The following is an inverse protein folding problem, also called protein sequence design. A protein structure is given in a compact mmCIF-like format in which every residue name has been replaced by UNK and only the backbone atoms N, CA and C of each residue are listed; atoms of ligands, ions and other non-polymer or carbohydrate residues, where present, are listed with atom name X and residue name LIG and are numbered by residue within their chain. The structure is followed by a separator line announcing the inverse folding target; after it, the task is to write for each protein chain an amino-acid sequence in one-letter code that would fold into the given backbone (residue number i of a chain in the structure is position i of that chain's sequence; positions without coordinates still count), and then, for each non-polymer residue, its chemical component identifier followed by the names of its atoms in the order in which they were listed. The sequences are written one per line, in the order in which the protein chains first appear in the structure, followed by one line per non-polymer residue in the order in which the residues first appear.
data_IF_305655550030
#
_entry.id   IF_305655550030
#
_cell.length_a   1.000
_cell.length_b   1.000
_cell.length_c   1.000
_cell.angle_alpha   90.00
_cell.angle_beta   90.00
_cell.angle_gamma   90.00
#
_symmetry.space_group_name_H-M   'P 1'
#
loop_
_entity.id
_entity.type
_entity.pdbx_description
1 polymer ?
#
# COMPACT_ATOMS: atom_id res chain seq x y z
N UNK A 1 6.46 -5.84 -14.47
CA UNK A 1 6.76 -5.65 -12.65
C UNK A 1 6.54 -4.04 -13.05
N UNK A 2 5.42 -3.96 -11.99
CA UNK A 2 4.87 -2.37 -11.77
C UNK A 2 6.11 -1.97 -10.15
N UNK A 3 7.34 -1.56 -10.62
CA UNK A 3 8.34 -1.19 -9.16
C UNK A 3 7.74 0.48 -9.11
N UNK A 4 7.98 0.66 -7.84
CA UNK A 4 8.04 1.70 -7.14
C UNK A 4 9.25 2.34 -7.82
N UNK A 5 9.19 3.79 -8.18
CA UNK A 5 10.50 4.13 -9.03
C UNK A 5 11.59 4.43 -7.63
N UNK A 6 10.76 4.68 -6.38
CA UNK A 6 11.62 5.09 -5.14
C UNK A 6 10.98 3.59 -4.34
N UNK A 7 12.66 3.48 -3.54
CA UNK A 7 11.73 2.49 -1.96
C UNK A 7 13.12 2.73 -1.41
N UNK A 8 12.92 2.33 -0.09
CA UNK A 8 14.69 1.88 0.70
C UNK A 8 14.75 0.71 0.57
N UNK A 9 16.18 0.53 0.36
CA UNK A 9 16.86 -0.97 0.35
C UNK A 9 17.17 -1.51 -0.90
N UNK A 10 16.48 -2.36 -1.23
CA UNK A 10 16.43 -2.97 -2.87
C UNK A 10 17.88 -2.70 -3.64
N UNK A 11 19.01 -2.93 -3.25
CA UNK A 11 20.23 -3.21 -3.45
C UNK A 11 20.61 -3.30 -4.81
N UNK A 12 20.39 -4.47 -5.42
CA UNK A 12 20.30 -5.04 -6.93
C UNK A 12 19.71 -3.60 -7.54
N UNK A 13 18.74 -3.06 -7.33
CA UNK A 13 18.43 -1.69 -8.62
C UNK A 13 19.22 -0.57 -8.12
N UNK A 14 20.35 -0.97 -7.23
CA UNK A 14 21.01 0.76 -7.44
C UNK A 14 22.35 0.86 -7.02
N UNK A 15 23.25 -0.49 -7.45
CA UNK A 15 24.35 -0.18 -6.84
C UNK A 15 25.10 -1.86 -7.45
N UNK A 16 26.09 -1.90 -8.50
CA UNK A 16 26.25 -3.09 -8.85
C UNK A 16 27.11 -3.97 -8.05
N UNK A 17 27.35 -4.06 -7.21
CA UNK A 17 27.88 -4.71 -6.01
C UNK A 17 27.41 -5.75 -5.59
N UNK A 18 26.11 -5.32 -5.41
CA UNK A 18 24.59 -5.86 -5.01
C UNK A 18 24.09 -6.97 -6.38
N UNK A 19 24.35 -7.18 -7.39
CA UNK A 19 23.89 -7.87 -8.32
C UNK A 19 24.67 -8.74 -8.17
N UNK A 20 23.10 -9.72 -7.63
CA UNK A 20 23.31 -11.41 -7.66
C UNK A 20 24.17 -11.68 -8.52
N UNK A 21 24.46 -13.34 -8.38
CA UNK A 21 25.12 -14.09 -9.88
C UNK A 21 23.94 -14.95 -10.42
N UNK A 22 24.57 -14.78 -12.10
CA UNK A 22 23.18 -15.24 -12.70
C UNK A 22 22.87 -16.85 -12.50
N UNK A 23 23.43 -17.43 -11.81
CA UNK A 23 22.92 -19.10 -11.10
C UNK A 23 22.16 -18.89 -9.97
N UNK A 24 20.90 -19.46 -9.99
CA UNK A 24 19.74 -18.81 -9.48
C UNK A 24 20.43 -19.56 -7.88
N UNK A 25 20.91 -20.52 -8.00
CA UNK A 25 21.51 -22.18 -6.74
C UNK A 25 22.61 -21.18 -5.92
N UNK A 26 23.40 -19.91 -6.71
CA UNK A 26 24.12 -19.34 -5.53
C UNK A 26 23.17 -17.73 -5.12
N UNK A 27 23.35 -18.24 -3.18
CA UNK A 27 22.79 -17.52 -2.73
C UNK A 27 23.60 -16.45 -1.94
N UNK A 28 24.18 -15.48 -3.32
CA UNK A 28 25.07 -14.11 -2.98
C UNK A 28 24.57 -12.78 -3.57
N UNK A 29 24.50 -11.77 -2.72
CA UNK A 29 24.42 -10.80 -3.17
C UNK A 29 22.69 -10.57 -3.82
N UNK A 30 21.88 -11.20 -3.34
CA UNK A 30 20.67 -10.82 -3.80
C UNK A 30 20.03 -11.25 -5.08
N UNK A 31 19.46 -10.56 -5.56
CA UNK A 31 18.77 -11.19 -7.08
C UNK A 31 19.81 -10.54 -8.14
N UNK A 32 19.66 -11.45 -9.03
CA UNK A 32 20.14 -10.96 -10.39
C UNK A 32 19.52 -10.54 -11.58
N UNK A 33 20.25 -9.19 -12.03
CA UNK A 33 19.84 -8.48 -12.99
C UNK A 33 20.18 -8.82 -14.34
N UNK A 34 19.97 -9.20 -15.28
CA UNK A 34 20.73 -9.34 -16.67
C UNK A 34 20.83 -8.19 -17.25
N UNK A 35 22.14 -8.35 -18.47
CA UNK A 35 22.22 -6.94 -18.95
C UNK A 35 20.56 -6.82 -20.16
N UNK A 36 21.09 -5.62 -20.30
CA UNK A 36 22.18 -4.38 -19.81
C UNK A 36 21.70 -3.99 -18.53
N UNK A 37 22.50 -3.75 -17.79
CA UNK A 37 22.40 -3.77 -16.82
C UNK A 37 23.31 -2.34 -15.92
N UNK A 38 22.78 -1.20 -15.93
CA UNK A 38 22.59 0.41 -15.64
C UNK A 38 22.27 0.82 -14.80
N UNK A 39 21.95 0.22 -13.42
CA UNK A 39 21.80 1.01 -12.20
C UNK A 39 22.33 2.11 -11.82
N UNK A 40 21.43 3.18 -11.17
CA UNK A 40 20.26 2.94 -10.39
C UNK A 40 19.26 2.54 -11.00
N UNK A 41 17.88 2.07 -10.90
CA UNK A 41 16.72 2.14 -11.24
C UNK A 41 15.57 2.64 -10.18
N UNK A 42 16.02 2.51 -8.95
CA UNK A 42 14.73 2.56 -8.44
C UNK A 42 15.96 3.52 -7.21
N UNK A 43 15.27 4.89 -6.28
CA UNK A 43 15.93 5.79 -6.04
C UNK A 43 15.29 5.68 -4.09
N UNK A 44 16.08 6.55 -3.23
CA UNK A 44 15.39 6.73 -2.13
C UNK A 44 15.45 8.09 -1.83
N UNK A 45 15.20 8.78 -2.58
CA UNK A 45 14.61 9.92 -2.31
C UNK A 45 13.36 10.58 -2.46
N UNK A 46 12.97 10.68 -1.20
CA UNK A 46 11.43 11.01 -1.22
C UNK A 46 10.72 12.53 -2.05
N UNK A 47 9.39 12.60 -2.16
CA UNK A 47 9.35 13.64 -2.70
C UNK A 47 8.36 14.67 -1.68
N UNK A 48 8.82 15.71 -1.46
CA UNK A 48 8.62 16.26 -0.44
C UNK A 48 7.56 17.55 -0.58
N UNK A 49 6.44 17.69 -0.05
CA UNK A 49 5.52 18.56 0.10
C UNK A 49 5.03 19.08 1.14
N UNK A 50 4.99 20.63 1.50
CA UNK A 50 4.61 21.08 2.48
C UNK A 50 2.92 21.90 2.70
N UNK A 51 2.60 21.65 3.18
CA UNK A 51 1.26 22.64 3.62
C UNK A 51 1.05 22.87 5.05
N UNK A 52 0.34 24.36 5.53
CA UNK A 52 0.00 24.55 6.11
C UNK A 52 -0.99 24.03 6.97
N UNK A 53 -1.61 23.66 7.99
CA UNK A 53 -2.85 22.88 8.77
C UNK A 53 -3.38 24.91 8.82
N UNK A 54 -4.43 24.38 8.11
CA UNK A 54 -5.86 25.60 8.74
C UNK A 54 -6.82 25.26 9.20
N UNK A 55 -7.83 25.85 10.00
CA UNK A 55 -9.27 25.56 10.54
C UNK A 55 -9.90 25.04 9.06
N UNK A 56 -9.64 24.78 7.99
CA UNK A 56 -10.65 24.08 6.96
C UNK A 56 -10.16 22.87 6.90
N UNK A 57 -8.74 22.06 6.91
CA UNK A 57 -8.30 21.09 7.64
C UNK A 57 -9.08 20.33 8.41
N UNK A 58 -9.98 18.99 8.22
CA UNK A 58 -10.50 18.42 8.93
C UNK A 58 -9.55 17.16 9.53
N UNK A 59 -8.82 16.48 8.62
CA UNK A 59 -8.14 15.15 9.13
C UNK A 59 -7.03 14.86 7.89
N UNK A 60 -6.05 14.25 8.25
CA UNK A 60 -4.96 13.38 7.69
C UNK A 60 -5.23 12.39 7.18
N UNK A 61 -5.70 11.29 5.89
CA UNK A 61 -5.21 10.34 6.31
C UNK A 61 -4.16 9.94 5.36
N UNK A 62 -3.21 8.63 6.00
CA UNK A 62 -2.09 8.09 5.98
C UNK A 62 -2.15 6.89 5.39
N UNK A 63 -1.75 5.71 4.38
CA UNK A 63 -1.96 4.48 4.54
C UNK A 63 -0.84 3.86 3.74
N UNK A 64 -0.53 2.37 3.75
CA UNK A 64 0.05 1.67 2.99
C UNK A 64 -1.34 0.81 2.21
N UNK A 65 -1.54 1.09 1.30
CA UNK A 65 -2.69 0.43 0.63
C UNK A 65 -2.02 -0.37 -0.60
N UNK A 66 -2.32 -1.98 -0.17
CA UNK A 66 -1.86 -2.69 -1.33
C UNK A 66 -2.77 -3.76 -1.82
N UNK A 67 -3.69 -2.92 -2.88
CA UNK A 67 -4.85 -3.91 -3.64
C UNK A 67 -4.25 -4.71 -5.18
N UNK A 68 -3.30 -6.20 -4.45
CA UNK A 68 -3.00 -6.65 -5.31
C UNK A 68 -3.63 -6.95 -6.86
N UNK A 69 -2.99 -6.31 -7.62
CA UNK A 69 -3.40 -6.26 -9.24
C UNK A 69 -4.74 -6.71 -9.67
N UNK A 70 -6.21 -7.53 -9.08
CA UNK A 70 -7.16 -7.66 -9.13
C UNK A 70 -8.34 -7.30 -8.76
N UNK A 71 -8.64 -5.57 -8.93
CA UNK A 71 -9.45 -5.14 -8.67
C UNK A 71 -10.52 -4.82 -7.24
N UNK A 72 -9.59 -3.59 -6.76
CA UNK A 72 -9.98 -2.46 -6.14
C UNK A 72 -9.69 -1.59 -7.07
N UNK A 73 -10.41 -1.40 -8.57
CA UNK A 73 -10.42 -0.16 -9.49
C UNK A 73 -11.18 0.25 -8.88
N UNK A 74 -10.56 1.31 -7.73
CA UNK A 74 -11.28 2.42 -7.65
C UNK A 74 -10.77 3.11 -8.70
N UNK A 75 -11.17 3.41 -9.75
CA UNK A 75 -10.97 3.91 -11.21
C UNK A 75 -9.75 4.77 -11.31
N UNK A 76 -9.41 5.28 -10.30
CA UNK A 76 -8.31 6.10 -10.02
C UNK A 76 -7.66 5.96 -8.16
N UNK A 77 -6.85 6.51 -8.10
CA UNK A 77 -6.49 6.74 -6.52
C UNK A 77 -7.31 7.95 -5.95
N UNK A 78 -7.75 8.63 -6.65
CA UNK A 78 -8.73 9.95 -6.44
C UNK A 78 -10.01 9.60 -5.78
N UNK A 79 -10.61 8.66 -6.54
CA UNK A 79 -12.18 7.78 -5.48
C UNK A 79 -11.84 7.26 -5.09
N UNK A 80 -10.39 6.46 -4.38
CA UNK A 80 -10.33 5.94 -3.28
C UNK A 80 -10.19 6.68 -1.76
N UNK A 81 -9.40 8.24 -2.20
CA UNK A 81 -8.80 8.91 -1.43
C UNK A 81 -10.75 9.68 -0.73
N UNK A 82 -11.20 9.79 -1.78
CA UNK A 82 -13.03 10.48 -1.63
C UNK A 82 -13.61 9.52 -0.79
N UNK A 83 -13.49 8.38 -1.00
CA UNK A 83 -14.23 7.46 -0.04
C UNK A 83 -13.55 7.08 0.92
N UNK A 84 -11.93 7.31 1.24
CA UNK A 84 -12.19 6.95 2.25
C UNK A 84 -12.30 8.49 3.44
N UNK A 85 -12.28 9.84 3.00
CA UNK A 85 -12.71 10.70 3.54
C UNK A 85 -13.99 10.66 3.77
N UNK A 86 -15.46 10.20 3.14
CA UNK A 86 -16.56 9.92 3.48
C UNK A 86 -16.62 8.78 4.56
N UNK A 87 -15.90 8.36 4.77
CA UNK A 87 -15.90 6.87 5.91
C UNK A 87 -15.63 7.80 6.97
N UNK A 88 -14.17 8.62 6.61
CA UNK A 88 -14.16 9.53 8.69
C UNK A 88 -14.73 10.29 8.76
N UNK A 89 -15.55 11.35 7.73
CA UNK A 89 -16.49 12.24 7.58
C UNK A 89 -17.94 11.64 8.48
N UNK A 90 -18.14 10.40 7.97
CA UNK A 90 -19.10 9.52 8.76
C UNK A 90 -18.89 8.89 10.04
N UNK A 91 -17.47 8.92 10.60
CA UNK A 91 -17.21 8.31 11.87
C UNK A 91 -16.98 9.76 13.13
N UNK A 92 -16.43 10.53 12.49
CA UNK A 92 -16.51 12.07 13.15
C UNK A 92 -17.78 12.31 13.32
N UNK A 93 -18.55 12.39 12.30
CA UNK A 93 -20.02 12.83 12.79
C UNK A 93 -20.49 12.04 13.71
N UNK A 94 -20.75 10.86 14.12
CA UNK A 94 -21.36 10.04 15.26
C UNK A 94 -20.21 10.10 16.38
N UNK A 95 -18.98 10.94 16.44
CA UNK A 95 -18.35 10.91 17.85
C UNK A 95 -17.37 9.74 17.69
N UNK A 96 -16.94 9.01 16.59
CA UNK A 96 -16.45 7.66 16.79
C UNK A 96 -14.87 7.94 15.84
N UNK A 97 -14.67 9.20 15.66
CA UNK A 97 -12.91 9.56 15.44
C UNK A 97 -11.96 8.53 15.47
N UNK A 98 -11.77 7.91 16.36
CA UNK A 98 -10.94 6.76 16.96
C UNK A 98 -11.29 5.68 16.12
N UNK A 99 -12.56 5.17 15.61
CA UNK A 99 -12.69 3.87 14.75
C UNK A 99 -12.53 4.29 13.54
N UNK A 100 -12.38 5.45 12.87
CA UNK A 100 -12.46 5.64 11.50
C UNK A 100 -11.23 5.13 10.56
N UNK A 101 -9.90 4.60 11.24
CA UNK A 101 -9.06 3.90 10.27
C UNK A 101 -9.32 2.72 10.29
N UNK A 102 -10.03 1.61 11.37
CA UNK A 102 -10.56 0.29 11.42
C UNK A 102 -11.75 0.72 10.14
N UNK A 103 -12.35 1.40 10.35
CA UNK A 103 -13.52 1.28 9.58
C UNK A 103 -13.04 1.46 7.90
N UNK A 104 -11.89 2.22 7.81
CA UNK A 104 -11.43 2.34 5.84
C UNK A 104 -10.51 0.95 6.02
N UNK A 105 -10.02 0.56 7.13
CA UNK A 105 -9.55 -1.12 6.88
C UNK A 105 -10.48 -1.96 6.12
N UNK A 106 -11.47 -2.14 7.48
CA UNK A 106 -12.66 -2.87 6.98
C UNK A 106 -13.48 -3.23 5.73
N UNK A 107 -13.35 -1.76 5.39
CA UNK A 107 -14.32 -1.13 3.77
C UNK A 107 -13.16 -1.81 2.71
N UNK A 108 -11.75 -1.85 2.77
CA UNK A 108 -10.75 -2.36 1.72
C UNK A 108 -10.69 -3.37 1.78
N UNK A 109 -10.80 -4.09 3.19
CA UNK A 109 -10.66 -5.66 2.94
C UNK A 109 -11.99 -6.00 2.63
N UNK A 110 -13.16 -5.46 2.71
CA UNK A 110 -14.62 -6.14 2.41
C UNK A 110 -14.55 -5.92 0.37
N UNK A 111 -13.99 -4.74 -0.10
CA UNK A 111 -13.85 -4.58 -1.24
C UNK A 111 -13.17 -5.71 -2.06
N UNK A 112 -11.94 -6.07 -1.36
CA UNK A 112 -11.23 -7.29 -2.25
C UNK A 112 -11.32 -8.14 -2.19
N UNK A 113 -12.54 -8.68 -0.67
CA UNK A 113 -13.15 -9.73 -0.44
C UNK A 113 -14.07 -10.10 -1.97
N UNK A 114 -15.23 -8.94 -2.26
CA UNK A 114 -16.13 -8.86 -2.93
C UNK A 114 -15.39 -9.41 -4.48
N UNK A 115 -13.96 -8.71 -4.59
CA UNK A 115 -13.74 -8.65 -5.89
C UNK A 115 -13.31 -10.25 -6.35
N UNK A 116 -13.02 -10.93 -5.11
CA UNK A 116 -12.59 -12.45 -4.90
C UNK A 116 -14.32 -13.44 -4.55
N UNK A 117 -15.17 -12.50 -5.03
CA UNK A 117 -16.11 -13.26 -4.39
C UNK A 117 -16.64 -14.24 -3.22
N UNK A 118 -15.97 -13.76 -1.88
CA UNK A 118 -15.78 -13.84 -0.94
C UNK A 118 -16.44 -13.15 0.53
N UNK A 119 -16.90 -13.13 0.95
CA UNK A 119 -17.41 -12.42 2.60
C UNK A 119 -16.29 -12.01 2.98
N UNK A 120 -16.10 -10.88 3.58
CA UNK A 120 -15.06 -10.66 4.57
C UNK A 120 -14.69 -11.44 5.53
N UNK A 121 -15.48 -12.28 6.07
CA UNK A 121 -15.14 -13.14 7.21
C UNK A 121 -14.44 -14.78 6.66
N UNK A 122 -14.49 -14.81 4.80
CA UNK A 122 -13.75 -15.87 4.50
C UNK A 122 -12.69 -15.13 4.10
N UNK A 123 -12.97 -14.50 3.56
CA UNK A 123 -10.85 -13.56 3.79
C UNK A 123 -10.11 -13.64 4.67
N UNK A 124 -10.98 -13.61 5.79
CA UNK A 124 -9.82 -13.36 7.09
C UNK A 124 -9.57 -14.27 7.92
N UNK A 125 -10.55 -15.25 7.40
CA UNK A 125 -10.47 -16.87 7.75
C UNK A 125 -9.15 -17.57 6.90
N UNK A 126 -8.63 -16.83 5.46
CA UNK A 126 -7.58 -17.55 4.77
C UNK A 126 -6.31 -17.40 5.88
N UNK A 127 -5.56 -18.59 5.64
CA UNK A 127 -4.64 -19.09 6.40
C UNK A 127 -3.20 -18.37 5.33
N UNK A 128 -2.59 -17.61 6.54
CA UNK A 128 -1.11 -17.15 6.12
C UNK A 128 -0.38 -17.75 5.01
N UNK A 129 -0.40 -16.73 4.01
CA UNK A 129 0.17 -17.72 2.41
C UNK A 129 0.13 -16.73 1.03
N UNK A 130 0.60 -17.63 0.27
CA UNK A 130 0.76 -16.92 -1.16
C UNK A 130 -1.22 -16.67 -1.94
N UNK A 131 -1.98 -17.71 -1.30
CA UNK A 131 -2.85 -17.46 -1.74
C UNK A 131 -3.90 -15.85 -1.11
N UNK A 132 -3.81 -15.98 0.68
CA UNK A 132 -4.04 -14.65 0.72
C UNK A 132 -3.44 -13.50 0.40
N UNK A 133 -2.15 -13.68 -0.10
CA UNK A 133 -1.34 -12.52 -0.33
C UNK A 133 -1.60 -12.22 -1.84
N UNK A 134 -1.98 -13.01 -2.59
CA UNK A 134 -2.43 -12.74 -3.78
C UNK A 134 -3.87 -11.80 -3.43
N UNK A 135 -4.84 -12.00 -2.76
CA UNK A 135 -6.30 -11.16 -2.43
C UNK A 135 -5.64 -9.68 -1.83
N UNK A 136 -5.04 -9.77 -0.82
CA UNK A 136 -4.60 -8.43 0.02
C UNK A 136 -3.67 -8.93 0.39
N UNK A 137 -2.79 -7.63 0.90
CA UNK A 137 -1.31 -7.74 1.85
C UNK A 137 -1.76 -6.73 2.83
N UNK A 138 -0.55 -6.59 3.58
CA UNK A 138 -0.91 -5.61 5.36
C UNK A 138 -1.34 -4.65 4.69
N UNK A 139 -2.49 -4.43 5.28
CA UNK A 139 -3.33 -2.75 5.01
C UNK A 139 -3.15 -1.97 6.39
N UNK A 140 -2.29 -0.92 6.11
CA UNK A 140 -2.19 0.21 7.61
C UNK A 140 -2.82 1.55 7.31
N UNK A 141 -3.44 1.84 8.09
CA UNK A 141 -4.24 3.31 8.16
C UNK A 141 -4.28 4.17 9.41
N UNK A 142 -3.65 5.13 9.35
CA UNK A 142 -3.59 6.15 10.34
C UNK A 142 -4.04 7.44 10.06
N UNK A 143 -5.44 7.89 10.66
CA UNK A 143 -6.29 8.95 10.90
C UNK A 143 -5.64 9.86 11.61
N UNK A 144 -5.24 10.99 11.44
CA UNK A 144 -4.97 12.35 12.15
C UNK A 144 -6.43 13.34 12.22
N UNK A 145 -7.45 13.32 13.21
CA UNK A 145 -8.06 14.65 13.21
C UNK A 145 -7.53 16.13 13.97
N UNK A 146 -7.65 17.01 13.21
CA UNK A 146 -7.61 18.41 13.59
C UNK A 146 -8.97 18.66 14.78
N UNK A 147 -8.18 19.76 15.78
CA UNK A 147 -8.99 20.08 16.34
C UNK A 147 -9.90 21.76 15.94
#
# INVERSE_FOLDING_TARGET
MRSCGSALGDFAFKHASFNGPADPTLRANGRHIAEPYTPPYVFALPETISHVVTATDKFLILGTLCTSNHGIVLADMNTFCQQAADVVHACVARGEADLASRAIVEAVLTKAAESEKLTLSELLDLEPGKKRRHIHDDTTVVVLVFE
#
